data_IF_277462079040
#
_entry.id   IF_277462079040
#
_cell.length_a   1.000
_cell.length_b   1.000
_cell.length_c   1.000
_cell.angle_alpha   90.00
_cell.angle_beta   90.00
_cell.angle_gamma   90.00
#
_symmetry.space_group_name_H-M   'P 1'
#
loop_
_entity.id
_entity.type
_entity.pdbx_description
1 polymer ?
#
# COMPACT_ATOMS: atom_id res chain seq x y z
N UNK A 1 -8.68 43.88 29.13
CA UNK A 1 -7.76 43.58 28.55
C UNK A 1 -6.68 43.16 30.08
N UNK A 2 -6.31 42.21 29.88
CA UNK A 2 -5.83 41.92 30.98
C UNK A 2 -3.86 40.93 29.91
N UNK A 3 -3.03 41.93 30.28
CA UNK A 3 -1.53 41.94 29.85
C UNK A 3 -0.99 40.47 30.69
N UNK A 4 -0.66 39.65 30.12
CA UNK A 4 0.31 38.41 31.14
C UNK A 4 1.73 38.60 30.21
N UNK A 5 2.48 39.23 31.53
CA UNK A 5 4.01 39.29 31.01
C UNK A 5 4.19 37.55 31.17
N UNK A 6 5.06 36.80 30.28
CA UNK A 6 5.55 35.54 30.83
C UNK A 6 7.05 36.13 30.97
N UNK A 7 7.89 36.32 32.29
CA UNK A 7 9.10 36.36 32.34
C UNK A 7 10.20 34.67 32.20
N UNK A 8 10.72 35.05 31.65
CA UNK A 8 11.87 33.96 31.48
C UNK A 8 12.93 34.34 32.49
N UNK A 9 13.17 33.65 33.63
CA UNK A 9 13.77 33.14 34.49
C UNK A 9 14.54 31.93 34.60
N UNK A 10 16.50 32.34 34.61
CA UNK A 10 17.02 31.35 34.24
C UNK A 10 17.34 30.84 36.00
N UNK A 11 18.07 29.62 36.06
CA UNK A 11 18.48 29.36 36.88
C UNK A 11 18.76 27.58 37.00
N UNK A 12 20.09 26.58 37.07
CA UNK A 12 21.41 27.09 36.95
C UNK A 12 22.20 25.82 36.54
N UNK A 13 23.35 25.98 36.17
CA UNK A 13 24.58 24.67 36.16
C UNK A 13 24.91 24.36 37.39
N UNK A 14 24.76 22.79 37.52
CA UNK A 14 25.58 21.98 38.81
C UNK A 14 26.49 21.09 38.06
N UNK A 15 27.41 21.05 37.42
CA UNK A 15 28.59 20.44 37.11
C UNK A 15 28.42 18.84 38.07
N UNK A 16 28.57 17.86 37.91
CA UNK A 16 29.03 16.76 38.92
C UNK A 16 29.57 15.48 37.81
N UNK A 17 30.89 15.32 37.54
CA UNK A 17 31.80 14.43 37.63
C UNK A 17 31.33 12.91 37.86
N UNK A 18 30.90 11.74 37.26
CA UNK A 18 31.35 10.73 37.60
C UNK A 18 32.18 9.59 36.48
N UNK A 19 32.70 9.60 36.50
CA UNK A 19 34.03 9.05 35.43
C UNK A 19 33.42 7.27 36.36
N UNK A 20 33.01 6.36 35.94
CA UNK A 20 32.91 4.85 36.20
C UNK A 20 33.44 4.27 35.27
N UNK A 21 34.51 3.31 35.05
CA UNK A 21 35.14 2.06 34.88
C UNK A 21 34.41 1.26 35.31
N UNK A 22 34.27 0.90 33.47
CA UNK A 22 34.07 -0.59 33.18
C UNK A 22 32.74 -1.01 33.99
N UNK A 23 32.16 -2.96 33.15
CA UNK A 23 32.60 -3.32 31.65
C UNK A 23 31.43 -3.29 30.49
N UNK A 24 31.33 -3.50 29.57
CA UNK A 24 30.61 -3.65 28.07
C UNK A 24 29.86 -4.67 28.92
N UNK A 25 28.66 -4.55 28.96
CA UNK A 25 27.15 -5.17 29.04
C UNK A 25 26.32 -4.97 27.97
N UNK A 26 26.22 -6.54 27.08
CA UNK A 26 25.67 -6.61 25.40
C UNK A 26 24.36 -6.00 25.44
N UNK A 27 24.17 -5.28 24.75
CA UNK A 27 22.98 -4.52 23.96
C UNK A 27 21.79 -5.15 23.88
N UNK A 28 20.98 -4.81 25.00
CA UNK A 28 19.34 -5.32 25.14
C UNK A 28 18.72 -5.19 23.77
N UNK A 29 18.99 -6.39 23.14
CA UNK A 29 17.99 -6.20 21.75
C UNK A 29 16.63 -5.56 21.91
N UNK A 30 16.95 -4.38 21.40
CA UNK A 30 15.61 -4.21 20.42
C UNK A 30 15.36 -5.59 19.80
N UNK A 31 13.94 -5.79 20.18
CA UNK A 31 13.22 -6.49 19.50
C UNK A 31 12.85 -5.39 18.32
N UNK A 32 13.33 -5.77 17.21
CA UNK A 32 12.44 -5.26 15.70
C UNK A 32 11.03 -5.87 15.89
N UNK A 33 10.33 -4.83 16.65
CA UNK A 33 8.90 -4.81 16.28
C UNK A 33 8.52 -3.99 15.08
N UNK A 34 9.46 -4.68 13.64
CA UNK A 34 8.88 -4.21 12.52
C UNK A 34 9.55 -5.48 11.69
N UNK A 35 8.22 -6.26 12.41
CA UNK A 35 8.05 -7.56 11.34
C UNK A 35 7.48 -6.82 9.92
N UNK A 36 8.44 -6.29 9.13
CA UNK A 36 8.25 -6.24 7.70
C UNK A 36 7.40 -7.26 7.35
N UNK A 37 6.28 -7.26 7.45
CA UNK A 37 5.06 -8.42 6.77
C UNK A 37 5.88 -8.41 5.41
N UNK A 38 6.64 -9.43 4.93
CA UNK A 38 7.43 -9.56 3.83
C UNK A 38 6.40 -8.40 2.69
N UNK A 39 6.84 -7.71 2.15
CA UNK A 39 6.08 -6.80 1.26
C UNK A 39 5.79 -7.67 0.02
N UNK A 40 4.24 -8.26 -0.10
CA UNK A 40 3.91 -9.12 -0.71
C UNK A 40 4.12 -8.96 -2.01
N UNK A 41 5.25 -9.96 -3.02
CA UNK A 41 5.86 -9.15 -4.12
C UNK A 41 5.11 -9.16 -4.72
N UNK A 42 4.62 -8.17 -5.89
CA UNK A 42 3.65 -7.97 -6.91
C UNK A 42 3.98 -8.68 -8.14
N UNK A 43 3.77 -9.58 -8.34
CA UNK A 43 4.07 -10.89 -9.42
C UNK A 43 2.97 -10.96 -10.07
N UNK A 44 1.64 -9.85 -9.83
CA UNK A 44 0.19 -10.33 -10.85
C UNK A 44 0.30 -9.35 -11.35
N UNK A 45 0.26 -9.84 -12.76
CA UNK A 45 -0.14 -9.03 -13.99
C UNK A 45 -1.69 -8.41 -14.07
N UNK A 46 -2.01 -7.79 -15.41
CA UNK A 46 -3.47 -8.00 -15.47
C UNK A 46 -4.37 -9.13 -15.96
N UNK A 47 -5.07 -9.11 -15.49
CA UNK A 47 -6.08 -10.34 -15.76
C UNK A 47 -5.80 -11.32 -14.68
N UNK A 48 -4.29 -11.38 -14.17
CA UNK A 48 -4.50 -12.41 -12.68
C UNK A 48 -5.38 -12.43 -11.45
N UNK A 49 -6.00 -13.60 -11.32
CA UNK A 49 -6.16 -13.78 -10.11
C UNK A 49 -5.27 -12.94 -8.44
N UNK A 50 -6.40 -11.94 -7.97
CA UNK A 50 -5.74 -11.21 -6.87
C UNK A 50 -6.38 -11.90 -5.58
N UNK A 51 -6.92 -12.58 -5.22
CA UNK A 51 -7.89 -12.92 -4.26
C UNK A 51 -7.51 -12.56 -2.86
N UNK A 52 -5.86 -13.42 -3.06
CA UNK A 52 -5.09 -13.41 -1.68
C UNK A 52 -4.44 -12.43 -1.36
N UNK A 53 -4.04 -11.56 -1.93
CA UNK A 53 -3.20 -10.73 -1.63
C UNK A 53 -3.62 -9.21 -2.14
N UNK A 54 -4.62 -9.09 -2.61
CA UNK A 54 -5.35 -7.59 -2.94
C UNK A 54 -4.93 -7.29 -3.91
N UNK A 55 -4.51 -5.98 -3.47
CA UNK A 55 -3.62 -4.47 -4.69
C UNK A 55 -2.34 -5.03 -4.31
N UNK A 56 -1.88 -5.60 -3.12
CA UNK A 56 -0.40 -5.62 -2.94
C UNK A 56 -0.29 -6.65 -4.14
N UNK A 57 -0.50 -7.57 -4.53
CA UNK A 57 -0.31 -8.30 -5.68
C UNK A 57 0.29 -8.38 -6.61
N UNK A 58 -0.95 -7.54 -7.52
CA UNK A 58 -0.84 -6.75 -8.52
C UNK A 58 0.12 -5.78 -8.83
N UNK A 59 1.11 -5.91 -9.93
CA UNK A 59 1.67 -4.58 -10.73
C UNK A 59 1.27 -3.27 -10.25
N UNK A 60 -0.02 -3.18 -10.78
CA UNK A 60 -0.84 -1.83 -11.10
C UNK A 60 -1.33 -1.20 -9.56
N UNK A 61 -1.58 -1.78 -8.88
CA UNK A 61 -1.90 -1.86 -7.15
C UNK A 61 -3.37 -1.76 -7.33
N UNK A 62 -3.98 -2.83 -8.22
CA UNK A 62 -5.64 -2.09 -8.70
C UNK A 62 -5.96 -3.98 -8.61
N UNK A 63 -6.58 -4.35 -7.53
CA UNK A 63 -7.12 -5.63 -7.32
C UNK A 63 -8.88 -5.17 -7.30
N UNK A 64 -9.63 -5.66 -8.66
CA UNK A 64 -10.99 -5.73 -8.60
C UNK A 64 -11.79 -6.69 -8.98
N UNK A 65 -13.21 -6.41 -8.65
CA UNK A 65 -13.98 -7.23 -8.32
C UNK A 65 -14.97 -7.26 -9.61
N UNK A 66 -14.80 -8.42 -10.40
CA UNK A 66 -15.55 -8.93 -11.70
C UNK A 66 -17.09 -9.31 -11.78
N UNK A 67 -17.14 -9.75 -10.34
CA UNK A 67 -18.99 -10.86 -10.24
C UNK A 67 -19.06 -10.86 -8.87
N UNK A 68 -20.07 -11.66 -8.72
CA UNK A 68 -20.47 -11.73 -7.01
C UNK A 68 -19.81 -12.45 -6.16
N UNK A 69 -18.70 -13.83 -6.68
CA UNK A 69 -18.33 -14.64 -6.09
C UNK A 69 -16.50 -14.13 -5.38
N UNK A 70 -16.90 -14.33 -4.04
CA UNK A 70 -15.62 -13.31 -3.16
C UNK A 70 -14.78 -13.55 -3.48
N UNK A 71 -13.93 -14.97 -3.88
CA UNK A 71 -13.23 -15.73 -3.80
C UNK A 71 -12.49 -16.16 -5.43
N UNK A 72 -13.19 -15.91 -6.23
CA UNK A 72 -12.93 -16.12 -7.79
C UNK A 72 -13.09 -15.11 -8.61
N UNK A 73 -13.57 -14.03 -8.39
CA UNK A 73 -13.96 -12.86 -9.69
C UNK A 73 -13.14 -11.57 -9.44
N UNK A 74 -11.58 -11.95 -8.32
CA UNK A 74 -10.65 -10.76 -7.88
C UNK A 74 -9.70 -10.88 -9.09
N UNK A 75 -9.91 -9.85 -9.72
CA UNK A 75 -8.56 -9.57 -10.50
C UNK A 75 -7.76 -8.41 -10.79
N UNK A 76 -6.29 -8.42 -11.29
CA UNK A 76 -5.49 -7.35 -11.54
C UNK A 76 -5.92 -6.14 -12.51
N UNK A 77 -6.22 -4.94 -12.27
CA UNK A 77 -6.79 -3.91 -13.44
C UNK A 77 -6.00 -2.89 -13.58
N UNK A 78 -5.80 -2.04 -14.70
CA UNK A 78 -5.28 -0.89 -14.37
C UNK A 78 -6.27 0.08 -14.79
N UNK A 79 -5.46 1.55 -14.31
CA UNK A 79 -6.26 2.99 -15.01
C UNK A 79 -6.70 2.73 -16.42
N UNK A 80 -7.31 3.23 -16.78
CA UNK A 80 -7.42 3.70 -18.53
C UNK A 80 -8.06 5.08 -18.41
N UNK A 81 -7.75 5.68 -19.96
CA UNK A 81 -8.81 6.46 -19.95
C UNK A 81 -9.59 6.30 -21.60
N UNK A 82 -9.21 5.77 -21.97
CA UNK A 82 -9.83 5.00 -23.15
C UNK A 82 -9.55 3.45 -23.28
N UNK A 83 -10.38 2.90 -24.29
CA UNK A 83 -10.75 1.51 -24.75
C UNK A 83 -8.90 0.73 -25.27
N UNK A 84 -8.20 1.78 -25.80
CA UNK A 84 -6.66 1.88 -26.19
C UNK A 84 -5.78 1.45 -25.47
N UNK A 85 -6.32 1.99 -23.96
CA UNK A 85 -5.34 1.73 -22.81
C UNK A 85 -5.43 0.22 -22.32
N UNK A 86 -6.37 -0.88 -22.93
CA UNK A 86 -6.94 -1.72 -22.34
C UNK A 86 -6.01 -2.94 -22.98
N UNK A 87 -5.91 -4.18 -22.71
CA UNK A 87 -5.53 -4.94 -23.48
C UNK A 87 -6.66 -5.33 -24.26
N UNK A 88 -6.44 -6.44 -25.59
CA UNK A 88 -7.21 -7.00 -26.32
C UNK A 88 -8.54 -7.04 -25.91
N UNK A 89 -9.98 -7.04 -26.37
CA UNK A 89 -11.12 -7.48 -25.83
C UNK A 89 -11.44 -6.75 -24.41
N UNK A 90 -11.10 -6.19 -23.74
CA UNK A 90 -10.83 -5.32 -22.73
C UNK A 90 -11.43 -3.98 -22.71
N UNK A 91 -12.44 -3.41 -22.42
CA UNK A 91 -13.16 -2.06 -22.36
C UNK A 91 -12.52 -1.51 -21.07
N UNK A 92 -12.76 0.36 -21.59
CA UNK A 92 -12.26 1.41 -19.97
C UNK A 92 -13.96 1.87 -19.41
N UNK A 93 -14.19 1.03 -18.25
CA UNK A 93 -15.27 1.23 -17.68
C UNK A 93 -15.20 2.00 -16.15
N UNK A 94 -16.15 2.99 -16.18
CA UNK A 94 -16.08 3.99 -15.16
C UNK A 94 -16.90 3.14 -13.61
N UNK A 95 -15.76 3.02 -13.05
CA UNK A 95 -16.12 2.74 -11.20
C UNK A 95 -17.24 3.67 -10.78
N UNK A 96 -18.41 3.14 -9.81
CA UNK A 96 -19.16 4.13 -9.22
C UNK A 96 -18.56 3.15 -7.96
N UNK A 97 -18.73 4.03 -6.17
CA UNK A 97 -19.00 5.45 -6.31
C UNK A 97 -18.29 6.13 -6.74
N UNK A 98 -16.59 5.93 -7.17
CA UNK A 98 -15.35 6.64 -7.12
C UNK A 98 -15.60 7.68 -8.69
N UNK A 99 -15.40 9.27 -8.00
CA UNK A 99 -15.69 10.01 -8.93
C UNK A 99 -14.61 10.33 -9.88
N UNK A 100 -13.98 9.16 -10.22
CA UNK A 100 -12.75 9.34 -11.20
C UNK A 100 -12.04 8.29 -11.95
N UNK A 101 -11.85 7.22 -11.46
CA UNK A 101 -11.16 5.72 -11.77
C UNK A 101 -12.22 5.09 -12.99
N UNK A 102 -11.67 5.50 -14.16
CA UNK A 102 -11.59 4.43 -15.06
C UNK A 102 -10.65 3.18 -15.02
N UNK A 103 -11.45 2.22 -15.28
CA UNK A 103 -10.31 1.35 -15.73
C UNK A 103 -10.86 0.13 -16.31
N UNK A 104 -9.84 -0.72 -16.24
CA UNK A 104 -9.84 -2.12 -17.92
C UNK A 104 -10.71 -3.14 -16.94
N UNK A 105 -11.75 -3.35 -17.88
CA UNK A 105 -12.63 -4.35 -17.55
C UNK A 105 -12.24 -5.55 -18.73
N UNK A 106 -12.78 -6.89 -17.88
CA UNK A 106 -12.42 -8.10 -18.88
C UNK A 106 -13.66 -8.26 -19.16
N UNK A 107 -14.06 -8.83 -20.51
CA UNK A 107 -15.15 -9.25 -21.41
C UNK A 107 -16.43 -10.26 -20.54
N UNK A 108 -17.47 -10.67 -20.84
CA UNK A 108 -18.54 -11.38 -20.45
C UNK A 108 -17.39 -13.13 -20.27
N UNK A 109 -17.76 -13.55 -19.47
CA UNK A 109 -17.10 -15.28 -19.49
C UNK A 109 -15.89 -15.09 -19.02
N UNK A 110 -14.86 -13.45 -18.77
CA UNK A 110 -13.80 -13.74 -18.42
C UNK A 110 -13.15 -14.88 -16.98
N UNK A 111 -12.21 -15.76 -16.96
CA UNK A 111 -11.88 -16.77 -15.99
C UNK A 111 -10.47 -17.02 -15.51
N UNK A 112 -10.25 -15.98 -15.28
CA UNK A 112 -9.43 -15.54 -14.47
C UNK A 112 -7.50 -15.79 -14.90
N UNK A 113 -7.70 -15.54 -16.24
CA UNK A 113 -6.41 -15.66 -17.20
C UNK A 113 -5.43 -14.00 -17.34
N UNK A 114 -4.25 -14.41 -17.05
CA UNK A 114 -3.63 -13.40 -18.26
C UNK A 114 -4.05 -12.66 -19.11
N UNK A 115 -3.97 -11.08 -19.46
CA UNK A 115 -4.75 -10.58 -20.20
C UNK A 115 -3.72 -10.53 -21.62
N UNK A 116 -4.24 -10.65 -22.53
CA UNK A 116 -3.34 -10.60 -24.06
C UNK A 116 -2.93 -8.98 -24.12
N UNK A 117 -1.57 -8.88 -24.01
CA UNK A 117 -1.14 -7.48 -24.32
C UNK A 117 -1.96 -7.29 -26.03
N UNK A 118 -2.81 -5.92 -25.90
CA UNK A 118 -2.87 -5.30 -27.62
C UNK A 118 -1.74 -5.50 -28.69
#
# INVERSE_FOLDING_TARGET
MLTWSFGCSEQAATTVERQSDAPATPLSSVRPDHQFEQAKQRTKALGERCATGGESDCHSRLCLRAGPQLDQDYFCSQQCRSDDDCPKAWSCVQIHPSAGGQVCAPPEGWTGAVAESR
#
